data_IF_004522446936
#
_entry.id   IF_004522446936
#
_cell.length_a   1.000
_cell.length_b   1.000
_cell.length_c   1.000
_cell.angle_alpha   90.00
_cell.angle_beta   90.00
_cell.angle_gamma   90.00
#
_symmetry.space_group_name_H-M   'P 1'
#
loop_
_entity.id
_entity.type
_entity.pdbx_description
1 polymer ?
#
# COMPACT_ATOMS: atom_id res chain seq x y z
N UNK A 1 -35.57 7.61 31.61
CA UNK A 1 -35.81 8.84 31.30
C UNK A 1 -34.45 9.47 30.68
N UNK A 2 -34.31 10.47 29.67
CA UNK A 2 -32.90 10.80 29.03
C UNK A 2 -33.42 12.19 29.83
N UNK A 3 -32.28 12.46 30.87
CA UNK A 3 -32.00 13.88 31.37
C UNK A 3 -31.29 14.71 30.45
N UNK A 4 -32.49 15.98 30.33
CA UNK A 4 -32.02 16.72 29.32
C UNK A 4 -31.10 17.83 29.22
N UNK A 5 -30.42 18.07 28.09
CA UNK A 5 -29.09 18.77 27.92
C UNK A 5 -28.82 20.06 28.42
N UNK A 6 -29.10 20.23 29.68
CA UNK A 6 -29.08 22.08 30.52
C UNK A 6 -28.90 21.97 31.66
N UNK A 7 -29.48 21.54 32.77
CA UNK A 7 -29.59 21.57 33.99
C UNK A 7 -28.29 20.07 34.26
N UNK A 8 -26.81 20.87 34.13
CA UNK A 8 -26.03 19.71 35.20
C UNK A 8 -26.67 19.76 36.66
N UNK A 9 -27.55 18.55 37.17
CA UNK A 9 -27.18 18.65 38.58
C UNK A 9 -25.75 18.21 38.89
N UNK A 10 -25.29 19.47 39.91
CA UNK A 10 -24.28 19.16 40.26
C UNK A 10 -23.90 18.33 40.95
N UNK A 11 -24.75 17.31 42.00
CA UNK A 11 -24.53 16.51 43.03
C UNK A 11 -25.63 15.33 42.73
N UNK A 12 -25.16 13.99 43.24
CA UNK A 12 -26.12 13.24 43.21
C UNK A 12 -26.30 12.51 44.72
N UNK A 13 -27.14 12.27 44.64
CA UNK A 13 -27.53 11.22 45.87
C UNK A 13 -26.39 10.30 46.05
N UNK A 14 -26.26 9.98 47.41
CA UNK A 14 -25.04 8.48 47.71
C UNK A 14 -26.41 7.53 47.35
N UNK A 15 -27.71 7.40 47.80
CA UNK A 15 -28.50 6.30 47.61
C UNK A 15 -28.32 6.03 45.50
N UNK A 16 -28.51 6.88 45.06
CA UNK A 16 -28.35 6.48 43.36
C UNK A 16 -27.61 6.51 42.93
N UNK A 17 -26.17 7.09 43.33
CA UNK A 17 -24.85 6.42 43.09
C UNK A 17 -25.12 5.44 43.19
N UNK A 18 -24.95 4.52 44.79
CA UNK A 18 -25.24 3.10 44.86
C UNK A 18 -25.52 2.12 43.97
N UNK A 19 -26.96 2.83 43.58
CA UNK A 19 -27.90 1.98 42.77
C UNK A 19 -27.37 1.61 41.10
N UNK A 20 -26.47 3.01 40.58
CA UNK A 20 -25.74 3.09 39.64
C UNK A 20 -24.58 2.65 39.79
N UNK A 21 -24.17 2.22 40.33
CA UNK A 21 -22.69 1.28 41.04
C UNK A 21 -22.92 -0.07 41.09
N UNK A 22 -24.06 -0.38 41.73
CA UNK A 22 -24.74 -2.07 41.36
C UNK A 22 -25.33 -2.15 40.46
N UNK A 23 -25.87 -1.56 39.10
CA UNK A 23 -26.15 -2.02 38.29
C UNK A 23 -25.56 -2.23 37.16
N UNK A 24 -24.10 -1.40 37.37
CA UNK A 24 -22.52 -1.58 36.36
C UNK A 24 -22.43 -3.07 36.99
N UNK A 25 -22.60 -3.34 38.15
CA UNK A 25 -22.22 -4.72 38.69
C UNK A 25 -20.32 -3.84 39.07
N UNK A 26 -20.40 -3.58 39.94
CA UNK A 26 -19.57 -2.86 40.98
C UNK A 26 -19.75 -2.23 42.37
N UNK A 27 -19.00 -2.55 43.41
CA UNK A 27 -19.23 -2.27 44.74
C UNK A 27 -18.86 -0.90 44.81
N UNK A 28 -19.39 0.30 45.60
CA UNK A 28 -18.99 1.44 46.14
C UNK A 28 -17.93 1.30 47.39
N UNK A 29 -16.57 1.48 47.83
CA UNK A 29 -15.54 0.92 48.81
C UNK A 29 -15.70 2.07 49.59
N UNK A 30 -15.87 3.84 48.86
CA UNK A 30 -15.45 4.62 49.71
C UNK A 30 -15.83 5.61 49.00
N UNK A 31 -16.50 7.18 49.49
CA UNK A 31 -16.53 8.54 48.76
C UNK A 31 -15.39 9.56 49.24
N UNK A 32 -15.12 9.99 48.61
CA UNK A 32 -13.81 11.11 48.96
C UNK A 32 -14.39 12.23 49.27
N UNK A 33 -15.32 12.71 50.11
CA UNK A 33 -15.47 13.91 50.45
C UNK A 33 -15.02 14.82 51.63
N UNK A 34 -15.02 15.92 51.53
CA UNK A 34 -14.79 16.85 52.68
C UNK A 34 -15.57 16.77 53.82
N UNK A 35 -17.15 16.53 53.64
CA UNK A 35 -17.92 15.86 54.82
C UNK A 35 -17.95 13.94 55.42
N UNK A 36 -17.75 14.63 56.26
CA UNK A 36 -18.39 12.76 56.86
C UNK A 36 -19.53 12.54 56.71
N UNK A 37 -19.86 11.70 56.21
CA UNK A 37 -21.29 10.76 55.38
C UNK A 37 -22.17 11.76 54.88
N UNK A 38 -21.71 12.26 53.61
CA UNK A 38 -22.76 13.37 52.64
C UNK A 38 -23.86 12.93 52.44
N UNK A 39 -25.10 13.09 52.73
CA UNK A 39 -26.41 12.56 51.88
C UNK A 39 -26.06 12.88 50.09
N UNK A 40 -25.32 13.82 49.55
CA UNK A 40 -24.88 14.06 48.22
C UNK A 40 -23.73 13.95 48.11
N UNK A 41 -23.25 13.72 47.15
CA UNK A 41 -21.44 13.73 46.45
C UNK A 41 -21.70 14.19 45.21
N UNK A 42 -20.89 15.54 45.53
CA UNK A 42 -20.64 16.27 44.60
C UNK A 42 -20.10 15.34 43.26
N UNK A 43 -20.31 16.22 41.69
CA UNK A 43 -19.65 15.21 40.66
C UNK A 43 -18.45 15.28 40.64
N UNK A 44 -17.37 16.36 41.20
CA UNK A 44 -16.17 16.57 40.83
C UNK A 44 -15.56 15.82 41.84
N UNK A 45 -16.38 14.99 43.28
CA UNK A 45 -15.59 14.23 44.26
C UNK A 45 -14.88 12.97 43.60
N UNK A 46 -13.67 12.64 43.98
CA UNK A 46 -13.47 11.17 43.85
C UNK A 46 -14.39 9.96 44.61
N UNK A 47 -14.26 8.92 43.85
CA UNK A 47 -14.97 7.44 44.37
C UNK A 47 -13.94 6.48 44.13
N UNK A 48 -13.76 5.54 45.30
CA UNK A 48 -13.44 4.24 45.33
C UNK A 48 -14.73 2.93 44.85
N UNK A 49 -14.21 2.76 43.70
CA UNK A 49 -14.92 1.19 43.50
C UNK A 49 -14.35 0.00 43.13
N UNK A 50 -15.20 -1.15 43.30
CA UNK A 50 -14.91 -2.41 42.85
C UNK A 50 -15.36 -3.37 42.00
N UNK A 51 -15.22 -3.33 40.93
CA UNK A 51 -15.66 -4.30 39.93
C UNK A 51 -15.88 -6.05 40.50
N UNK A 52 -17.01 -6.21 40.30
CA UNK A 52 -17.90 -7.27 41.44
C UNK A 52 -17.40 -8.57 39.73
N UNK A 53 -16.98 -8.01 38.81
CA UNK A 53 -17.05 -9.32 37.71
C UNK A 53 -15.28 -9.34 37.76
N UNK A 54 -14.14 -8.76 37.71
CA UNK A 54 -12.86 -9.22 38.22
C UNK A 54 -12.03 -8.60 39.10
N UNK A 55 -12.68 -8.41 40.23
CA UNK A 55 -11.94 -7.62 41.58
C UNK A 55 -11.56 -6.76 41.63
N UNK A 56 -10.79 -5.89 39.95
CA UNK A 56 -10.19 -4.74 39.95
C UNK A 56 -10.49 -3.51 40.75
N UNK A 57 -10.33 -3.05 41.45
CA UNK A 57 -10.14 -1.54 42.08
C UNK A 57 -9.73 -0.38 41.73
N UNK A 58 -10.65 0.46 41.74
CA UNK A 58 -9.73 1.90 41.19
C UNK A 58 -10.78 3.12 41.57
N UNK A 59 -9.78 4.11 41.77
CA UNK A 59 -10.68 5.48 42.34
C UNK A 59 -10.78 6.66 40.68
N UNK A 60 -12.35 6.90 40.59
CA UNK A 60 -12.44 8.23 39.71
C UNK A 60 -13.36 9.14 40.06
N UNK A 61 -13.53 9.96 39.03
CA UNK A 61 -13.86 11.12 39.40
C UNK A 61 -15.86 10.74 39.12
N UNK A 62 -16.63 10.83 39.84
CA UNK A 62 -17.78 10.57 39.99
C UNK A 62 -18.35 10.73 38.42
N UNK A 63 -18.67 12.08 38.00
CA UNK A 63 -18.72 12.32 36.59
C UNK A 63 -18.56 11.48 35.96
N UNK A 64 -17.08 11.06 35.96
CA UNK A 64 -16.41 10.42 34.43
C UNK A 64 -17.11 8.91 34.57
N UNK A 65 -17.26 8.25 35.59
CA UNK A 65 -18.09 7.41 36.28
C UNK A 65 -19.32 7.20 35.77
N UNK A 66 -20.11 8.67 35.89
CA UNK A 66 -21.53 8.12 35.50
C UNK A 66 -21.42 8.22 33.60
N UNK A 67 -21.11 9.57 33.18
CA UNK A 67 -20.78 9.50 31.44
C UNK A 67 -20.15 8.16 30.73
N UNK A 68 -19.25 7.20 31.24
CA UNK A 68 -19.37 6.30 31.07
C UNK A 68 -20.28 5.31 30.25
N UNK A 69 -20.80 5.17 29.17
CA UNK A 69 -21.54 4.35 28.48
C UNK A 69 -21.50 3.06 28.08
N UNK A 70 -19.99 3.36 28.19
CA UNK A 70 -19.26 1.83 27.21
C UNK A 70 -19.56 0.06 27.49
N UNK A 71 -19.38 -0.94 26.76
CA UNK A 71 -19.78 -1.89 27.36
C UNK A 71 -19.05 -2.45 28.60
N UNK A 72 -18.23 -1.89 29.23
CA UNK A 72 -17.34 -2.23 30.32
C UNK A 72 -18.33 -1.65 31.59
N UNK A 73 -19.05 -0.54 31.57
CA UNK A 73 -20.02 -0.27 32.19
C UNK A 73 -18.75 0.89 33.15
N UNK A 74 -18.00 1.07 32.97
CA UNK A 74 -17.23 1.93 33.59
C UNK A 74 -15.66 0.78 34.04
N UNK A 75 -15.62 -0.62 34.36
CA UNK A 75 -14.54 -0.44 34.67
C UNK A 75 -13.03 -0.52 33.85
N UNK A 76 -12.44 -0.41 34.43
CA UNK A 76 -10.68 -0.12 33.65
C UNK A 76 -10.10 -1.31 32.95
N UNK A 77 -10.09 -2.38 33.81
CA UNK A 77 -9.66 -3.98 33.76
C UNK A 77 -10.67 -4.72 32.39
N UNK A 78 -11.77 -4.60 32.68
CA UNK A 78 -12.81 -5.26 31.88
C UNK A 78 -12.40 -4.91 30.57
N UNK A 79 -13.00 -3.31 30.54
CA UNK A 79 -12.95 -2.69 29.02
C UNK A 79 -11.45 -3.03 28.39
N UNK A 80 -10.11 -3.00 29.04
CA UNK A 80 -8.73 -3.13 28.65
C UNK A 80 -8.97 -4.78 27.75
N UNK A 81 -9.62 -5.58 29.07
CA UNK A 81 -9.84 -7.26 28.41
C UNK A 81 -10.43 -7.17 26.91
N UNK A 82 -11.42 -6.76 27.14
CA UNK A 82 -12.66 -6.70 26.11
C UNK A 82 -12.09 -5.82 24.74
N UNK A 83 -11.05 -4.81 24.64
CA UNK A 83 -10.44 -4.43 23.61
C UNK A 83 -9.18 -5.47 22.93
N UNK A 84 -8.84 -6.19 24.02
CA UNK A 84 -7.81 -7.18 23.53
C UNK A 84 -8.80 -8.76 22.92
N UNK A 85 -9.73 -9.24 23.27
CA UNK A 85 -10.97 -9.84 22.59
C UNK A 85 -11.27 -9.68 21.45
N UNK A 86 -10.58 -10.52 20.53
CA UNK A 86 -10.83 -10.58 18.72
C UNK A 86 -12.02 -10.61 18.28
N UNK A 87 -13.18 -11.29 19.07
CA UNK A 87 -14.51 -11.30 18.59
C UNK A 87 -15.46 -10.00 18.99
N UNK A 88 -15.02 -9.01 20.00
CA UNK A 88 -15.64 -8.49 20.27
C UNK A 88 -15.24 -7.06 19.67
N UNK A 89 -14.09 -6.42 19.34
CA UNK A 89 -13.21 -5.39 18.18
C UNK A 89 -12.40 -6.18 17.59
N UNK A 90 -12.68 -6.68 16.70
CA UNK A 90 -12.24 -7.15 15.36
C UNK A 90 -10.55 -5.71 14.77
N UNK A 91 -11.05 -4.89 14.98
CA UNK A 91 -10.09 -3.55 14.82
C UNK A 91 -9.50 -2.83 15.62
N UNK A 92 -9.07 -3.53 16.91
CA UNK A 92 -8.48 -2.61 17.88
C UNK A 92 -7.63 -1.87 17.86
N UNK A 93 -6.73 -0.89 18.66
CA UNK A 93 -5.61 -0.54 18.48
C UNK A 93 -4.53 -1.31 18.91
N UNK A 94 -5.02 -1.97 19.72
CA UNK A 94 -3.48 -3.22 20.42
C UNK A 94 -3.50 -3.95 19.59
N UNK A 95 -4.49 -4.51 18.59
CA UNK A 95 -4.50 -5.28 17.89
C UNK A 95 -3.34 -4.90 16.17
N UNK A 96 -3.82 -3.48 15.71
CA UNK A 96 -3.21 -2.60 15.08
C UNK A 96 -1.73 -2.59 15.29
N UNK A 97 -1.41 -2.23 16.46
CA UNK A 97 0.26 -2.15 17.16
C UNK A 97 0.94 -3.38 17.21
N UNK A 98 0.23 -4.36 17.73
CA UNK A 98 0.82 -6.31 17.16
C UNK A 98 1.13 -6.62 15.50
N UNK A 99 -0.21 -6.48 14.97
CA UNK A 99 0.71 -6.39 13.49
C UNK A 99 1.52 -5.78 13.08
N UNK A 100 1.87 -4.23 13.39
CA UNK A 100 2.62 -3.38 12.82
C UNK A 100 4.11 -3.69 13.38
N UNK A 101 4.04 -4.72 14.81
CA UNK A 101 5.16 -5.21 15.42
C UNK A 101 6.14 -6.55 14.37
N UNK A 102 4.95 -6.60 14.15
CA UNK A 102 5.33 -8.05 13.26
C UNK A 102 5.51 -8.01 11.90
N UNK A 103 5.19 -6.73 11.42
CA UNK A 103 5.92 -6.26 10.10
C UNK A 103 7.13 -6.41 10.07
N UNK A 104 8.29 -6.78 9.56
CA UNK A 104 9.61 -6.53 9.60
C UNK A 104 9.79 -5.22 9.46
N UNK A 105 10.65 -4.30 10.09
CA UNK A 105 10.70 -2.89 10.45
C UNK A 105 11.54 -2.56 9.07
N UNK A 106 10.74 -1.42 8.74
CA UNK A 106 11.54 -0.92 6.89
C UNK A 106 12.63 -1.23 7.38
N UNK A 107 13.75 -1.03 8.66
CA UNK A 107 15.27 -1.89 8.50
C UNK A 107 15.37 -3.15 8.05
N UNK A 108 14.47 -4.09 7.82
CA UNK A 108 14.62 -5.39 7.28
C UNK A 108 14.74 -5.14 5.48
N UNK A 109 13.95 -4.22 5.13
CA UNK A 109 14.50 -4.05 3.80
C UNK A 109 15.31 -3.23 3.38
N UNK A 110 15.93 -2.28 3.96
CA UNK A 110 17.35 -1.38 3.69
C UNK A 110 18.03 -2.76 3.48
N UNK A 111 18.57 -3.61 4.97
CA UNK A 111 19.46 -4.59 4.89
C UNK A 111 19.60 -6.14 4.15
N UNK A 112 18.16 -6.00 3.38
CA UNK A 112 17.85 -7.08 2.40
C UNK A 112 18.54 -6.04 1.29
N UNK A 113 18.20 -5.08 0.66
CA UNK A 113 18.52 -4.42 -0.23
C UNK A 113 19.63 -3.82 0.10
N UNK A 114 20.84 -3.55 0.71
CA UNK A 114 22.29 -4.10 0.75
C UNK A 114 22.81 -5.63 0.39
N UNK A 115 22.50 -6.49 0.63
CA UNK A 115 23.23 -7.99 0.99
C UNK A 115 22.68 -8.06 -0.79
N UNK A 116 21.47 -7.47 -1.27
CA UNK A 116 21.13 -7.60 -3.04
C UNK A 116 22.40 -6.66 -3.97
N UNK A 117 22.50 -5.38 -3.08
CA UNK A 117 23.73 -4.63 -4.16
C UNK A 117 25.02 -5.38 -3.93
N UNK A 118 25.28 -5.86 -2.70
CA UNK A 118 26.69 -6.31 -2.40
C UNK A 118 26.86 -7.72 -3.35
N UNK A 119 25.72 -8.02 -4.02
CA UNK A 119 26.07 -9.59 -4.52
C UNK A 119 25.55 -8.77 -6.30
N UNK A 120 25.17 -7.87 -6.55
CA UNK A 120 24.73 -7.29 -7.70
C UNK A 120 25.85 -6.52 -8.56
N UNK A 121 25.53 -6.12 -9.62
CA UNK A 121 26.66 -5.44 -10.80
C UNK A 121 27.53 -4.48 -10.03
N UNK A 122 26.99 -3.57 -9.15
CA UNK A 122 27.71 -2.65 -8.41
C UNK A 122 28.54 -2.71 -7.21
N UNK A 123 28.06 -4.28 -6.81
CA UNK A 123 28.57 -4.61 -5.02
C UNK A 123 30.12 -4.42 -4.54
N UNK A 124 31.01 -4.13 -6.05
CA UNK A 124 32.71 -3.67 -5.84
C UNK A 124 32.36 -2.15 -5.60
N UNK A 125 31.40 -1.59 -5.94
CA UNK A 125 31.55 0.16 -5.20
C UNK A 125 31.02 -0.07 -4.25
N UNK A 126 31.87 0.88 -3.42
CA UNK A 126 31.75 0.96 -1.44
C UNK A 126 31.80 2.65 -1.39
N UNK A 127 32.23 3.54 -1.87
CA UNK A 127 32.84 4.67 -1.80
C UNK A 127 32.57 5.49 -2.75
N UNK A 128 32.23 6.76 -2.96
CA UNK A 128 32.51 8.38 -4.06
C UNK A 128 33.17 8.16 -4.84
N UNK A 129 34.33 7.33 -4.36
CA UNK A 129 35.65 7.47 -5.42
C UNK A 129 35.64 6.24 -6.17
N UNK A 130 35.49 5.57 -5.87
CA UNK A 130 35.07 4.21 -6.34
C UNK A 130 33.96 4.38 -7.78
N UNK A 131 32.93 5.45 -6.99
CA UNK A 131 31.73 5.31 -8.06
C UNK A 131 32.30 6.69 -9.22
N UNK A 132 32.86 7.78 -8.98
CA UNK A 132 33.67 8.32 -9.79
C UNK A 132 34.45 7.87 -10.47
N UNK A 133 35.25 6.54 -10.24
CA UNK A 133 35.81 5.99 -11.00
C UNK A 133 35.26 5.27 -11.91
N UNK A 134 33.48 4.76 -11.41
CA UNK A 134 32.70 3.68 -12.47
C UNK A 134 32.51 4.71 -12.96
N UNK A 135 31.90 5.81 -13.23
CA UNK A 135 31.40 6.97 -13.56
C UNK A 135 31.98 7.44 -15.17
N UNK A 136 33.37 7.53 -14.86
CA UNK A 136 34.38 8.00 -15.90
C UNK A 136 34.60 6.81 -16.75
N UNK A 137 34.60 5.93 -16.35
CA UNK A 137 35.10 4.69 -16.88
C UNK A 137 33.77 3.90 -18.31
N UNK A 138 32.78 4.70 -17.58
CA UNK A 138 31.75 4.23 -18.29
C UNK A 138 30.91 5.40 -19.25
N UNK A 139 31.27 6.07 -20.09
CA UNK A 139 31.09 7.73 -19.88
C UNK A 139 29.93 7.45 -21.33
N UNK A 140 28.88 8.35 -20.61
CA UNK A 140 27.07 8.39 -21.57
C UNK A 140 26.71 10.00 -20.59
N UNK A 141 25.78 10.34 -21.09
CA UNK A 141 25.36 11.92 -21.10
C UNK A 141 25.02 11.84 -19.60
N UNK A 142 24.25 10.78 -19.06
CA UNK A 142 23.81 10.75 -17.31
C UNK A 142 25.15 10.44 -16.72
N UNK A 143 25.92 9.73 -16.78
CA UNK A 143 27.21 9.64 -16.11
C UNK A 143 27.98 11.03 -15.93
N UNK A 144 27.70 11.57 -17.30
CA UNK A 144 29.06 13.26 -17.72
C UNK A 144 28.60 14.04 -16.65
N UNK A 145 26.91 13.96 -16.50
CA UNK A 145 26.34 15.06 -15.98
C UNK A 145 26.18 14.83 -14.15
N UNK A 146 26.30 13.61 -13.73
CA UNK A 146 26.36 12.74 -12.51
C UNK A 146 27.67 13.23 -11.97
N UNK A 147 29.10 13.17 -12.49
CA UNK A 147 30.14 13.25 -12.34
C UNK A 147 30.21 14.73 -12.27
N UNK A 148 29.84 15.67 -12.95
CA UNK A 148 29.99 16.93 -12.66
C UNK A 148 29.33 17.36 -11.40
N UNK A 149 27.88 16.88 -11.12
CA UNK A 149 27.50 17.29 -9.85
C UNK A 149 28.18 16.71 -8.88
N UNK A 150 28.50 15.64 -9.02
CA UNK A 150 29.64 15.11 -7.76
C UNK A 150 30.81 15.86 -7.08
N UNK A 151 31.67 16.41 -8.46
CA UNK A 151 32.62 17.35 -8.24
C UNK A 151 32.20 18.55 -7.72
N UNK A 152 31.11 19.29 -8.34
CA UNK A 152 30.64 20.43 -7.62
C UNK A 152 30.60 20.56 -5.98
N UNK A 153 30.05 19.21 -5.50
CA UNK A 153 29.61 19.06 -4.27
C UNK A 153 30.58 18.71 -3.31
N UNK A 154 31.44 18.21 -3.96
CA UNK A 154 32.74 17.89 -2.83
C UNK A 154 33.61 19.23 -3.04
N UNK A 155 33.47 20.26 -4.11
CA UNK A 155 33.92 21.47 -4.01
C UNK A 155 33.11 22.05 -3.01
N UNK A 156 31.87 22.44 -2.91
CA UNK A 156 31.36 23.00 -1.94
C UNK A 156 31.43 22.57 -0.06
N UNK A 157 31.64 21.26 -0.36
CA UNK A 157 31.73 20.59 1.11
C UNK A 157 32.97 21.18 1.27
N UNK A 158 34.31 21.10 0.94
CA UNK A 158 35.84 21.38 1.10
C UNK A 158 35.04 23.74 1.71
N UNK A 159 34.89 23.85 1.19
CA UNK A 159 34.53 25.29 1.67
C UNK A 159 33.46 25.40 2.24
N UNK A 160 33.29 24.17 3.29
CA UNK A 160 32.03 24.49 4.39
C UNK A 160 30.67 24.68 4.22
N UNK A 161 30.30 24.71 2.47
CA UNK A 161 28.87 25.55 2.22
C UNK A 161 27.92 24.44 2.28
N UNK A 162 26.92 24.24 2.14
CA UNK A 162 26.11 23.26 1.93
C UNK A 162 24.64 23.78 1.02
N UNK A 163 24.53 23.23 -0.29
CA UNK A 163 23.91 23.25 -1.61
C UNK A 163 22.57 23.85 -0.92
N UNK A 164 22.08 23.45 0.26
CA UNK A 164 20.09 23.74 1.21
C UNK A 164 20.60 25.24 1.42
N UNK A 165 21.77 25.61 1.29
CA UNK A 165 22.27 27.24 2.05
C UNK A 165 22.23 28.14 0.65
N UNK A 166 22.43 27.56 -0.64
CA UNK A 166 22.56 28.20 -2.16
C UNK A 166 21.06 28.40 -2.35
N UNK A 167 19.97 26.88 -2.30
CA UNK A 167 19.19 26.79 -3.05
C UNK A 167 18.04 26.27 -2.07
N UNK A 168 17.48 27.51 -1.45
CA UNK A 168 16.52 26.67 -0.11
C UNK A 168 15.33 26.23 -0.80
N UNK A 169 14.81 25.00 -0.35
CA UNK A 169 13.75 24.79 -0.72
C UNK A 169 13.28 23.51 -1.96
N UNK A 170 14.51 24.02 -2.87
CA UNK A 170 14.77 23.38 -4.11
C UNK A 170 15.49 22.11 -3.96
N UNK A 171 16.11 21.81 -2.74
CA UNK A 171 17.21 20.86 -2.89
C UNK A 171 16.46 19.34 -3.13
N UNK A 172 16.87 18.56 -3.88
CA UNK A 172 16.51 17.08 -3.66
C UNK A 172 17.34 15.60 -3.45
N UNK A 173 17.16 14.72 -3.40
CA UNK A 173 18.34 13.73 -2.86
C UNK A 173 17.73 12.76 -4.64
N UNK A 174 19.05 12.17 -4.85
CA UNK A 174 19.20 11.57 -6.44
C UNK A 174 20.20 10.44 -5.92
N UNK A 175 19.49 9.21 -6.43
CA UNK A 175 20.21 8.08 -6.23
C UNK A 175 21.29 7.74 -7.49
N UNK A 176 22.14 7.84 -8.21
CA UNK A 176 23.15 7.84 -8.88
C UNK A 176 23.39 6.48 -9.61
N UNK A 177 23.24 5.44 -8.97
CA UNK A 177 22.71 4.19 -9.62
C UNK A 177 21.31 3.83 -8.89
N UNK A 178 20.24 3.73 -9.28
CA UNK A 178 18.76 3.03 -8.51
C UNK A 178 19.08 2.50 -7.95
N UNK A 179 17.98 1.90 -6.79
CA UNK A 179 17.81 0.57 -6.26
C UNK A 179 17.12 -0.37 -7.23
N UNK A 180 16.22 -0.29 -8.00
CA UNK A 180 15.44 -1.21 -9.26
C UNK A 180 16.58 -2.12 -9.99
N UNK A 181 17.99 -0.78 -10.11
CA UNK A 181 19.58 -1.53 -10.73
C UNK A 181 20.14 -1.90 -9.92
N UNK A 182 19.69 -2.59 -8.98
CA UNK A 182 20.70 -2.50 -7.99
C UNK A 182 21.58 -2.05 -6.88
N UNK A 183 21.56 -0.63 -7.35
CA UNK A 183 22.21 0.66 -6.21
C UNK A 183 21.99 0.38 -4.77
N UNK A 184 22.81 0.10 -4.21
CA UNK A 184 23.09 1.01 -2.83
C UNK A 184 22.55 2.23 -2.51
N UNK A 185 21.89 1.67 -1.18
CA UNK A 185 20.99 2.72 -0.27
C UNK A 185 22.06 3.44 0.27
N UNK A 186 23.29 3.43 0.68
CA UNK A 186 24.08 3.85 1.33
C UNK A 186 24.47 5.80 0.44
N UNK A 187 24.97 6.29 1.50
CA UNK A 187 25.20 7.69 1.30
C UNK A 187 26.18 8.17 0.04
N UNK A 188 27.27 7.25 -0.39
CA UNK A 188 27.72 7.51 -0.97
C UNK A 188 27.09 7.20 -2.53
N UNK A 189 26.03 6.62 -2.52
CA UNK A 189 25.49 6.70 -3.96
C UNK A 189 23.78 7.78 -3.74
N UNK A 190 24.06 8.67 -3.51
CA UNK A 190 22.85 9.35 -3.14
C UNK A 190 23.93 10.80 -2.97
N UNK A 191 23.46 11.76 -4.19
CA UNK A 191 23.81 12.88 -4.64
C UNK A 191 22.83 13.98 -3.84
N UNK A 192 22.67 15.54 -3.30
CA UNK A 192 22.24 16.42 -3.64
C UNK A 192 22.23 16.94 -4.63
N UNK A 193 20.67 17.42 -5.31
CA UNK A 193 20.79 18.13 -6.44
C UNK A 193 19.88 19.09 -6.16
N UNK A 194 19.58 20.03 -7.03
CA UNK A 194 18.17 20.52 -7.80
C UNK A 194 17.09 19.95 -7.94
N UNK A 195 15.46 20.15 -7.68
CA UNK A 195 14.86 19.53 -8.34
C UNK A 195 15.18 19.41 -9.99
N UNK A 196 15.36 20.83 -10.34
CA UNK A 196 15.51 20.77 -11.95
C UNK A 196 16.75 19.87 -11.95
N UNK A 197 17.67 19.62 -11.46
CA UNK A 197 19.09 18.83 -11.94
C UNK A 197 18.21 17.16 -11.88
N UNK A 198 17.18 16.94 -10.82
CA UNK A 198 17.05 15.81 -10.18
C UNK A 198 15.94 15.19 -11.52
N UNK A 199 15.26 16.27 -12.47
CA UNK A 199 14.46 15.89 -13.53
C UNK A 199 15.09 15.90 -15.12
N UNK A 200 16.01 16.62 -14.92
CA UNK A 200 17.12 16.12 -15.88
C UNK A 200 18.18 15.10 -15.65
N UNK A 201 18.35 14.54 -14.75
CA UNK A 201 18.75 13.59 -14.67
C UNK A 201 18.39 12.38 -15.24
N UNK A 202 16.72 11.93 -14.10
CA UNK A 202 15.80 10.64 -15.20
C UNK A 202 15.60 10.90 -16.41
N UNK A 203 15.64 12.20 -16.87
CA UNK A 203 15.12 12.28 -18.53
C UNK A 203 16.55 11.76 -19.37
N UNK A 204 17.61 11.96 -18.76
CA UNK A 204 19.07 11.59 -19.67
C UNK A 204 18.84 10.05 -19.32
N UNK A 205 18.78 9.22 -17.53
CA UNK A 205 18.58 8.03 -17.76
C UNK A 205 17.53 7.39 -18.35
N UNK A 206 16.38 7.61 -18.47
CA UNK A 206 15.25 6.90 -19.59
C UNK A 206 16.27 7.26 -20.98
N UNK A 207 16.83 8.31 -21.22
CA UNK A 207 17.21 8.45 -22.84
C UNK A 207 18.73 7.60 -23.04
N UNK A 208 19.68 6.81 -22.00
CA UNK A 208 20.38 6.13 -21.98
C UNK A 208 20.21 4.51 -21.99
N UNK A 209 19.50 4.28 -20.98
CA UNK A 209 19.02 2.86 -21.07
C UNK A 209 17.31 2.47 -20.66
N UNK A 210 16.58 3.24 -21.68
CA UNK A 210 15.52 3.14 -22.03
C UNK A 210 14.14 2.85 -20.75
N UNK A 211 14.93 2.80 -19.69
CA UNK A 211 13.98 2.34 -18.43
C UNK A 211 13.12 2.87 -17.96
N UNK A 212 11.14 2.53 -18.25
CA UNK A 212 10.30 3.21 -17.80
C UNK A 212 10.06 3.78 -16.34
N UNK A 213 10.85 3.43 -15.41
CA UNK A 213 10.60 3.96 -14.26
C UNK A 213 11.38 5.03 -14.32
N UNK A 214 12.72 5.18 -14.96
CA UNK A 214 13.36 6.64 -14.80
C UNK A 214 12.10 7.46 -15.74
N UNK A 215 11.13 7.27 -16.66
CA UNK A 215 10.33 8.23 -17.63
C UNK A 215 9.37 8.51 -16.75
N UNK A 216 8.84 7.54 -15.53
CA UNK A 216 7.79 8.30 -14.38
C UNK A 216 7.73 9.11 -13.85
N UNK A 217 9.33 8.90 -12.93
CA UNK A 217 10.20 9.32 -12.26
C UNK A 217 10.51 10.94 -12.65
N UNK A 218 10.47 11.22 -14.21
CA UNK A 218 10.57 12.15 -14.61
C UNK A 218 9.51 13.41 -14.41
N UNK A 219 8.19 12.62 -15.11
CA UNK A 219 6.97 13.35 -14.50
C UNK A 219 6.93 13.36 -13.21
N UNK A 220 7.23 12.98 -12.12
CA UNK A 220 7.02 12.92 -10.51
C UNK A 220 7.78 14.12 -10.46
N UNK A 221 9.14 14.58 -10.62
CA UNK A 221 10.40 15.63 -10.75
C UNK A 221 9.68 16.62 -11.36
N UNK A 222 9.18 16.76 -12.28
CA UNK A 222 8.49 17.65 -13.09
C UNK A 222 7.48 18.14 -12.46
N UNK A 223 6.34 17.89 -11.45
CA UNK A 223 5.93 18.15 -10.77
C UNK A 223 6.29 18.66 -9.02
N UNK A 224 7.44 18.54 -8.85
CA UNK A 224 8.05 19.26 -7.89
C UNK A 224 8.50 20.10 -8.08
N UNK A 225 9.33 20.36 -9.37
CA UNK A 225 9.63 21.64 -10.16
C UNK A 225 8.55 22.78 -9.94
N UNK A 226 6.97 22.28 -11.01
CA UNK A 226 6.37 23.43 -10.57
C UNK A 226 5.59 23.73 -9.46
N UNK A 227 5.80 22.78 -8.33
CA UNK A 227 5.57 23.16 -7.06
C UNK A 227 6.29 24.59 -6.26
N UNK A 228 7.64 23.80 -6.34
CA UNK A 228 8.62 24.68 -6.04
C UNK A 228 8.54 26.27 -6.48
N UNK A 229 8.18 26.05 -7.57
CA UNK A 229 7.92 27.47 -8.73
C UNK A 229 6.93 28.66 -8.32
N UNK A 230 5.71 27.71 -8.36
CA UNK A 230 4.75 28.14 -8.23
C UNK A 230 4.11 28.56 -6.99
N UNK A 231 4.00 28.25 -6.19
CA UNK A 231 3.84 27.27 -5.09
C UNK A 231 2.33 26.21 -5.04
N UNK A 232 1.93 26.10 -5.87
CA UNK A 232 0.78 25.49 -6.17
C UNK A 232 1.25 23.95 -6.48
N UNK A 233 0.07 22.95 -6.12
CA UNK A 233 0.89 21.65 -6.65
C UNK A 233 -0.36 21.16 -7.81
N UNK A 234 0.04 21.91 -8.97
CA UNK A 234 -0.45 21.37 -10.33
C UNK A 234 0.01 19.69 -10.21
N UNK A 235 -1.28 18.92 -10.72
CA UNK A 235 -1.86 17.39 -11.31
C UNK A 235 -1.18 17.17 -12.48
N UNK A 236 0.24 17.52 -12.71
CA UNK A 236 0.51 17.25 -14.55
C UNK A 236 0.10 15.68 -14.86
N UNK A 237 -0.99 15.91 -15.71
CA UNK A 237 -1.49 14.56 -16.76
C UNK A 237 -0.34 13.40 -16.34
N UNK A 238 0.04 12.96 -15.28
CA UNK A 238 0.61 11.43 -15.34
C UNK A 238 0.25 10.87 -17.32
N UNK A 239 1.39 10.58 -17.81
CA UNK A 239 1.28 9.47 -18.66
C UNK A 239 -0.07 8.56 -18.45
N UNK A 240 -1.05 8.19 -19.05
CA UNK A 240 -2.73 7.71 -18.76
C UNK A 240 -1.92 6.40 -18.75
N UNK A 241 -2.50 6.21 -17.28
CA UNK A 241 -1.86 4.92 -16.70
C UNK A 241 -2.40 3.85 -18.10
N UNK A 242 -1.03 3.12 -18.85
CA UNK A 242 -1.65 2.06 -19.38
C UNK A 242 -2.27 1.53 -18.86
N UNK A 243 -3.83 1.23 -19.57
CA UNK A 243 -4.71 -0.09 -18.24
C UNK A 243 -4.12 -0.93 -17.72
N UNK A 244 -3.37 -1.21 -16.75
CA UNK A 244 -2.90 -2.68 -16.14
C UNK A 244 -3.58 -2.98 -14.95
N UNK A 245 -4.46 -1.77 -14.88
CA UNK A 245 -6.03 -2.31 -14.25
C UNK A 245 -6.35 -3.98 -14.90
N UNK A 246 -6.06 -3.74 -15.87
CA UNK A 246 -6.41 -5.96 -16.89
C UNK A 246 -5.08 -6.37 -16.82
N UNK A 247 -4.04 -5.88 -15.90
CA UNK A 247 -2.38 -7.22 -16.10
C UNK A 247 -2.50 -7.42 -14.90
N UNK A 248 -2.78 -6.55 -13.75
CA UNK A 248 -2.35 -6.95 -12.70
C UNK A 248 -2.98 -7.69 -11.92
N UNK A 249 -4.29 -7.88 -12.12
CA UNK A 249 -5.14 -9.39 -11.65
C UNK A 249 -4.89 -10.38 -12.71
N UNK A 250 -4.21 -10.47 -13.60
CA UNK A 250 -4.17 -11.80 -14.65
C UNK A 250 -4.34 -13.17 -13.88
N UNK A 251 -4.94 -14.07 -13.67
CA UNK A 251 -4.80 -15.43 -13.24
C UNK A 251 -3.74 -16.05 -14.05
N UNK A 252 -2.65 -16.30 -12.85
CA UNK A 252 -1.29 -17.24 -13.63
C UNK A 252 -1.67 -18.20 -14.31
N UNK A 253 -2.74 -19.10 -14.30
CA UNK A 253 -3.29 -20.41 -15.68
C UNK A 253 -3.24 -19.06 -16.87
N UNK A 254 -3.94 -17.76 -16.93
CA UNK A 254 -3.46 -16.99 -17.92
C UNK A 254 -2.34 -16.74 -18.47
N UNK A 255 -1.70 -15.96 -17.48
CA UNK A 255 -0.42 -15.50 -18.11
C UNK A 255 0.12 -16.50 -18.64
N UNK A 256 0.21 -17.79 -18.24
CA UNK A 256 0.78 -19.81 -18.89
C UNK A 256 0.50 -19.96 -20.19
N UNK A 257 -0.70 -19.45 -19.90
CA UNK A 257 -1.14 -20.01 -21.23
C UNK A 257 -0.76 -18.93 -23.00
N UNK A 258 -0.71 -17.66 -22.10
CA UNK A 258 -0.41 -16.32 -23.12
C UNK A 258 1.21 -16.85 -23.28
N UNK A 259 2.16 -16.88 -22.44
CA UNK A 259 3.92 -17.38 -22.37
C UNK A 259 3.84 -18.63 -23.27
N UNK A 260 3.02 -19.55 -23.39
CA UNK A 260 3.00 -20.62 -24.63
C UNK A 260 2.65 -21.15 -25.33
N UNK A 261 1.40 -20.03 -25.51
CA UNK A 261 0.72 -20.04 -27.09
C UNK A 261 -0.62 -20.82 -26.87
N UNK A 262 -1.74 -20.99 -27.46
CA UNK A 262 -2.62 -21.68 -27.97
C UNK A 262 -3.27 -21.75 -29.02
N UNK A 263 -3.92 -22.96 -29.27
CA UNK A 263 -4.75 -22.84 -30.09
C UNK A 263 -6.08 -22.82 -30.29
N UNK A 264 -6.79 -22.11 -30.81
CA UNK A 264 -8.58 -21.85 -30.51
C UNK A 264 -9.49 -22.17 -31.82
N UNK A 265 -9.96 -23.29 -31.71
CA UNK A 265 -10.89 -23.66 -32.76
C UNK A 265 -12.73 -23.28 -32.37
N UNK A 266 -12.97 -23.24 -33.21
CA UNK A 266 -14.58 -22.72 -33.30
C UNK A 266 -14.98 -24.06 -33.71
N UNK A 267 -16.46 -24.38 -33.02
CA UNK A 267 -17.13 -25.39 -33.42
C UNK A 267 -17.89 -25.70 -35.27
N UNK A 268 -17.89 -24.07 -35.78
CA UNK A 268 -18.18 -24.08 -37.30
C UNK A 268 -16.75 -24.33 -37.76
N UNK A 269 -15.76 -24.91 -37.63
CA UNK A 269 -14.33 -24.80 -38.19
C UNK A 269 -13.36 -23.30 -38.24
N UNK A 270 -13.70 -22.05 -37.82
CA UNK A 270 -12.67 -21.22 -37.78
C UNK A 270 -12.17 -21.93 -36.84
N UNK A 271 -10.44 -21.77 -37.00
CA UNK A 271 -9.55 -21.82 -36.19
C UNK A 271 -8.07 -20.83 -36.18
N UNK A 272 -7.47 -20.49 -34.90
CA UNK A 272 -6.76 -19.42 -34.83
C UNK A 272 -5.21 -20.05 -33.79
N UNK A 273 -4.15 -19.93 -34.04
CA UNK A 273 -3.36 -19.95 -33.32
C UNK A 273 -2.88 -18.64 -32.87
N UNK A 274 -2.63 -18.68 -31.80
CA UNK A 274 -2.11 -17.53 -30.92
C UNK A 274 -0.92 -17.80 -29.98
N UNK A 275 0.44 -17.55 -30.93
CA UNK A 275 2.22 -17.63 -30.56
C UNK A 275 2.09 -16.97 -29.52
N UNK A 276 3.12 -17.75 -28.53
CA UNK A 276 4.18 -17.66 -27.50
C UNK A 276 4.07 -15.63 -27.22
N UNK A 277 3.66 -15.04 -26.56
CA UNK A 277 4.04 -13.87 -25.85
C UNK A 277 3.05 -12.75 -27.14
N UNK A 278 2.50 -13.16 -27.75
CA UNK A 278 1.72 -12.12 -28.64
C UNK A 278 0.95 -11.40 -28.07
N UNK A 279 -0.21 -11.82 -27.33
CA UNK A 279 -1.05 -11.21 -26.57
C UNK A 279 -0.70 -11.49 -25.08
N UNK A 280 -1.25 -9.59 -24.24
CA UNK A 280 -1.36 -9.85 -23.29
C UNK A 280 -2.19 -10.20 -22.19
N UNK A 281 -3.51 -10.20 -22.61
CA UNK A 281 -4.63 -9.33 -21.96
C UNK A 281 -5.74 -10.71 -22.52
N UNK A 282 -6.29 -11.17 -21.69
CA UNK A 282 -7.64 -11.97 -21.73
C UNK A 282 -8.91 -11.10 -22.94
N UNK A 283 -8.95 -9.58 -22.73
CA UNK A 283 -9.35 -8.57 -23.49
C UNK A 283 -8.85 -8.82 -25.30
N UNK A 284 -7.55 -8.94 -25.04
CA UNK A 284 -6.53 -9.31 -26.50
C UNK A 284 -7.07 -10.61 -27.19
N UNK A 285 -7.00 -11.94 -26.48
CA UNK A 285 -7.76 -13.06 -27.21
C UNK A 285 -9.03 -13.02 -27.18
N UNK A 286 -9.98 -11.82 -26.69
CA UNK A 286 -11.27 -11.70 -26.90
C UNK A 286 -11.72 -11.29 -28.44
N UNK A 287 -10.51 -10.01 -28.59
CA UNK A 287 -10.73 -9.65 -29.61
C UNK A 287 -10.26 -10.33 -30.90
N UNK A 288 -9.12 -11.10 -30.68
CA UNK A 288 -8.46 -11.89 -31.78
C UNK A 288 -10.30 -13.06 -32.22
N UNK A 289 -10.32 -13.83 -30.98
CA UNK A 289 -11.77 -14.74 -31.52
C UNK A 289 -13.21 -14.06 -32.20
N UNK A 290 -13.07 -12.57 -31.91
CA UNK A 290 -14.21 -11.80 -32.40
C UNK A 290 -13.77 -11.54 -33.95
N UNK A 291 -12.33 -10.95 -34.41
CA UNK A 291 -11.84 -10.82 -35.00
C UNK A 291 -11.45 -12.33 -36.69
N UNK A 292 -11.74 -13.28 -36.09
CA UNK A 292 -11.62 -14.73 -36.13
C UNK A 292 -13.01 -15.15 -37.14
N UNK A 293 -14.55 -14.43 -36.30
CA UNK A 293 -15.42 -15.20 -36.89
C UNK A 293 -15.91 -13.67 -38.27
N UNK A 294 -16.60 -14.39 -38.51
CA UNK A 294 -17.50 -13.52 -39.91
C UNK A 294 -18.50 -12.41 -39.25
N UNK A 295 -19.04 -11.20 -40.24
CA UNK A 295 -19.27 -10.37 -39.44
C UNK A 295 -21.26 -10.50 -39.30
N UNK A 296 -21.59 -11.36 -39.69
CA UNK A 296 -22.95 -11.70 -39.64
C UNK A 296 -22.90 -12.96 -38.97
N UNK A 297 -21.95 -13.75 -38.37
CA UNK A 297 -21.89 -15.14 -37.37
C UNK A 297 -22.22 -14.65 -35.46
N UNK A 298 -23.42 -15.81 -35.71
CA UNK A 298 -23.89 -15.58 -34.56
C UNK A 298 -23.50 -15.02 -33.05
N UNK A 299 -21.97 -15.83 -33.05
CA UNK A 299 -21.32 -15.78 -32.20
C UNK A 299 -20.04 -14.59 -31.85
N UNK A 300 -20.17 -14.21 -32.85
CA UNK A 300 -19.37 -12.78 -32.96
C UNK A 300 -19.87 -11.75 -32.36
N UNK A 301 -21.53 -11.84 -32.66
CA UNK A 301 -22.42 -10.64 -32.06
C UNK A 301 -22.87 -11.19 -30.45
N UNK A 302 -23.09 -12.44 -30.08
CA UNK A 302 -22.56 -12.78 -28.87
C UNK A 302 -21.82 -12.05 -27.91
N UNK A 303 -20.78 -12.25 -28.26
CA UNK A 303 -19.37 -11.87 -27.64
C UNK A 303 -19.36 -10.65 -27.67
N UNK A 304 -19.80 -9.79 -28.55
CA UNK A 304 -19.75 -8.23 -28.56
C UNK A 304 -20.42 -7.46 -27.47
N UNK A 305 -21.88 -8.09 -27.96
CA UNK A 305 -22.89 -7.84 -26.98
C UNK A 305 -22.87 -8.08 -24.86
N UNK A 306 -21.94 -9.40 -25.32
CA UNK A 306 -22.12 -9.73 -23.61
C UNK A 306 -21.29 -9.02 -22.88
N UNK A 307 -20.85 -8.11 -22.23
CA UNK A 307 -20.23 -7.33 -21.07
C UNK A 307 -19.51 -8.26 -20.40
N UNK A 308 -19.65 -9.54 -20.12
CA UNK A 308 -18.86 -10.42 -19.49
C UNK A 308 -18.61 -11.35 -19.89
N UNK A 309 -18.16 -11.29 -21.17
CA UNK A 309 -17.77 -12.16 -22.48
C UNK A 309 -16.05 -12.36 -21.90
N UNK A 310 -15.70 -11.40 -21.24
CA UNK A 310 -14.05 -11.69 -20.84
C UNK A 310 -13.78 -12.78 -19.98
N UNK A 311 -14.94 -12.43 -18.76
CA UNK A 311 -14.78 -13.82 -18.00
C UNK A 311 -15.00 -15.16 -18.46
N UNK A 312 -16.03 -15.38 -19.14
CA UNK A 312 -16.09 -16.54 -19.82
C UNK A 312 -14.92 -16.98 -20.34
N UNK A 313 -13.87 -16.27 -21.52
CA UNK A 313 -13.11 -16.67 -22.10
C UNK A 313 -12.04 -16.94 -20.94
N UNK A 314 -11.98 -15.92 -20.29
CA UNK A 314 -10.97 -16.26 -18.90
C UNK A 314 -11.34 -18.09 -18.67
N UNK A 315 -12.23 -17.95 -17.93
CA UNK A 315 -12.69 -19.12 -17.02
C UNK A 315 -12.42 -20.64 -18.32
N UNK A 316 -13.09 -20.59 -19.70
CA UNK A 316 -11.82 -21.32 -20.73
C UNK A 316 -10.80 -21.61 -20.70
N UNK A 317 -10.08 -20.90 -20.45
CA UNK A 317 -8.82 -20.21 -20.63
C UNK A 317 -8.00 -21.37 -19.01
N UNK A 318 -8.59 -20.46 -18.02
CA UNK A 318 -8.11 -21.45 -16.98
C UNK A 318 -8.71 -23.03 -17.19
N UNK A 319 -9.61 -23.28 -17.16
CA UNK A 319 -9.99 -24.53 -17.05
C UNK A 319 -9.12 -25.75 -18.15
N UNK A 320 -8.72 -24.62 -19.06
CA UNK A 320 -7.70 -25.63 -20.04
C UNK A 320 -6.24 -25.56 -19.73
N UNK A 321 -5.82 -24.92 -19.10
CA UNK A 321 -4.60 -24.26 -18.73
C UNK A 321 -4.23 -25.07 -16.94
N UNK A 322 -4.84 -25.60 -16.51
CA UNK A 322 -4.87 -25.70 -15.26
C UNK A 322 -3.68 -25.51 -14.07
N UNK A 323 -3.69 -24.97 -12.99
CA UNK A 323 -2.41 -25.38 -12.16
C UNK A 323 -2.24 -26.72 -11.18
N UNK A 324 -1.32 -27.21 -11.09
CA UNK A 324 -1.71 -28.39 -10.22
C UNK A 324 -2.38 -28.19 -8.30
N UNK A 325 -2.19 -26.99 -7.86
CA UNK A 325 -2.62 -26.52 -6.43
C UNK A 325 -4.27 -25.82 -6.10
N UNK A 326 -4.91 -26.24 -7.36
CA UNK A 326 -6.29 -25.57 -6.61
C UNK A 326 -7.28 -26.24 -6.86
N UNK A 327 -7.15 -27.12 -5.43
CA UNK A 327 -8.35 -27.74 -4.66
C UNK A 327 -9.82 -27.47 -4.70
N UNK A 328 -9.60 -26.48 -5.69
CA UNK A 328 -11.55 -26.55 -5.85
C UNK A 328 -11.83 -26.38 -7.30
N UNK A 329 -12.52 -27.65 -7.65
CA UNK A 329 -13.45 -27.23 -8.96
C UNK A 329 -14.53 -26.62 -9.17
N UNK A 330 -13.71 -25.62 -9.64
CA UNK A 330 -14.99 -24.88 -10.49
C UNK A 330 -15.66 -25.28 -11.77
N UNK A 331 -16.64 -25.63 -11.60
CA UNK A 331 -17.52 -25.67 -12.99
C UNK A 331 -16.48 -25.93 -14.34
N UNK A 332 -16.49 -26.80 -14.86
CA UNK A 332 -15.31 -27.18 -16.31
C UNK A 332 -16.19 -26.32 -17.28
N UNK A 333 -15.72 -25.26 -17.73
CA UNK A 333 -16.06 -24.92 -18.72
C UNK A 333 -15.30 -25.47 -19.98
N UNK A 334 -16.57 -26.27 -20.62
CA UNK A 334 -15.64 -27.02 -21.85
C UNK A 334 -15.86 -25.99 -23.37
N UNK A 335 -16.63 -25.62 -23.37
CA UNK A 335 -16.57 -23.96 -24.38
C UNK A 335 -16.76 -22.93 -23.80
N UNK A 336 -16.75 -21.91 -24.69
CA UNK A 336 -17.41 -20.18 -24.49
C UNK A 336 -17.59 -20.05 -25.89
N UNK A 337 -18.79 -19.80 -26.21
CA UNK A 337 -19.09 -18.92 -27.34
C UNK A 337 -19.20 -19.99 -29.16
N UNK A 338 -18.87 -21.40 -28.61
CA UNK A 338 -18.80 -22.03 -29.63
C UNK A 338 -16.35 -22.55 -29.48
N UNK A 339 -16.13 -21.99 -29.09
CA UNK A 339 -14.75 -21.85 -28.95
C UNK A 339 -14.12 -23.14 -27.52
N UNK A 340 -13.55 -24.02 -28.17
CA UNK A 340 -12.82 -24.64 -27.68
C UNK A 340 -11.34 -24.35 -27.63
N UNK A 341 -10.40 -24.23 -26.53
CA UNK A 341 -8.52 -24.60 -26.42
C UNK A 341 -8.17 -25.65 -26.52
N UNK A 342 -7.20 -25.58 -26.74
CA UNK A 342 -5.80 -26.65 -26.97
C UNK A 342 -4.17 -25.83 -26.51
N UNK A 343 -3.46 -26.48 -25.70
CA UNK A 343 -1.85 -26.23 -25.70
C UNK A 343 -1.43 -26.25 -27.27
N UNK A 344 -0.69 -24.98 -27.47
CA UNK A 344 0.17 -25.13 -28.68
C UNK A 344 1.26 -25.99 -28.18
N UNK A 345 0.95 -27.43 -28.52
CA UNK A 345 1.89 -28.43 -28.62
C UNK A 345 3.39 -27.87 -28.58
N UNK A 346 4.10 -28.37 -27.54
CA UNK A 346 5.61 -28.05 -27.21
C UNK A 346 6.35 -28.61 -28.36
#
# INVERSE_FOLDING_TARGET
>A
MPISRGQKLTKISVSELNNIVQERNHVLLQVITSKRNPDYVPKQSKIHLRCLKCNYEWETKVYVYLERLGPSLGCRQCYKNMIQDPSIYPNSPCRKNQINKNKSGRRVGREVLRVACKNGQFGHIQNVKQLMDYLKNNPNAYNTKVLSLIIRNEGLKKHKIKLKDLYPGEISMHHVIPLHANGSPDLWNIIPVTKEEHHELHQLRYAVYGEKADLQATFATQSDIIKARTGCSQKIKQIPKQNTSGIRNIPLEVANALKQGMICIHKDGYAITIQPNTLQTTQDVKNTLVNLLPEDHKDRQRILQNKTSVNYIRSLIITTFPLPTTGTLKKQVQSAYGFTLQPLLS
#
